data_IF_589374433806
#
_entry.id   IF_589374433806
#
_cell.length_a   1.000
_cell.length_b   1.000
_cell.length_c   1.000
_cell.angle_alpha   90.00
_cell.angle_beta   90.00
_cell.angle_gamma   90.00
#
_symmetry.space_group_name_H-M   'P 1'
#
loop_
_entity.id
_entity.type
_entity.pdbx_description
1 polymer ?
#
# COMPACT_ATOMS: atom_id res chain seq x y z
N UNK A 1 17.06 -4.03 6.32
CA UNK A 1 15.94 -3.90 6.48
C UNK A 1 14.91 -4.02 5.84
N UNK A 2 14.90 -5.95 5.59
CA UNK A 2 13.85 -6.03 4.34
C UNK A 2 12.09 -5.60 4.89
N UNK A 3 11.30 -6.00 3.61
CA UNK A 3 10.16 -5.59 4.17
C UNK A 3 9.43 -6.76 5.30
N UNK A 4 10.13 -8.05 5.32
CA UNK A 4 9.46 -8.89 6.09
C UNK A 4 9.97 -9.25 7.41
N UNK A 5 10.93 -8.43 8.04
CA UNK A 5 11.62 -7.66 9.00
C UNK A 5 10.71 -6.64 9.49
N UNK A 6 10.31 -5.63 8.42
CA UNK A 6 9.05 -4.80 9.34
C UNK A 6 7.93 -5.98 9.21
N UNK A 7 7.57 -7.08 8.83
CA UNK A 7 5.80 -7.67 9.26
C UNK A 7 6.10 -8.02 10.61
N UNK A 8 7.38 -8.52 10.83
CA UNK A 8 7.95 -9.07 11.94
C UNK A 8 8.19 -8.21 13.43
N UNK A 9 7.67 -7.00 12.98
CA UNK A 9 8.32 -5.91 13.80
C UNK A 9 7.12 -5.59 14.80
N UNK A 10 6.97 -5.82 16.53
CA UNK A 10 6.09 -5.80 17.07
C UNK A 10 4.90 -4.47 16.88
N UNK A 11 5.44 -3.49 16.75
CA UNK A 11 4.62 -2.26 15.57
C UNK A 11 4.12 -2.60 14.60
N UNK A 12 4.24 -3.92 13.70
CA UNK A 12 4.18 -4.51 12.23
C UNK A 12 2.43 -3.91 12.33
N UNK A 13 1.68 -3.99 13.47
CA UNK A 13 0.26 -4.12 13.61
C UNK A 13 -0.20 -2.52 13.69
N UNK A 14 0.23 -1.72 13.92
CA UNK A 14 0.10 -0.39 13.94
C UNK A 14 0.31 0.07 12.80
N UNK A 15 1.49 -0.45 12.22
CA UNK A 15 1.60 0.23 10.56
C UNK A 15 0.78 0.13 9.72
N UNK A 16 -0.04 -1.55 9.89
CA UNK A 16 -1.05 -2.16 9.00
C UNK A 16 -2.51 -1.55 9.44
N UNK A 17 -2.98 -1.12 10.43
CA UNK A 17 -3.77 -0.50 11.08
C UNK A 17 -4.12 1.20 10.51
N UNK A 18 -2.95 1.50 10.18
CA UNK A 18 -2.80 3.20 9.37
C UNK A 18 -2.95 2.97 8.33
N UNK A 19 -2.11 2.04 7.62
CA UNK A 19 -2.75 1.64 6.05
C UNK A 19 -4.18 1.12 5.81
N UNK A 20 -4.80 0.86 6.43
CA UNK A 20 -6.24 0.43 6.39
C UNK A 20 -6.91 1.82 6.46
N UNK A 21 -6.59 2.25 7.35
CA UNK A 21 -7.11 3.88 7.53
C UNK A 21 -6.78 4.84 6.13
N UNK A 22 -5.82 4.73 5.80
CA UNK A 22 -5.30 5.57 4.58
C UNK A 22 -6.36 5.35 3.52
N UNK A 23 -6.12 4.18 3.17
CA UNK A 23 -6.72 2.85 1.81
C UNK A 23 -8.62 3.77 2.41
N UNK A 24 -8.99 3.33 2.97
CA UNK A 24 -10.27 3.94 3.51
C UNK A 24 -10.75 5.41 3.65
N UNK A 25 -9.53 6.34 3.66
CA UNK A 25 -9.73 7.69 3.50
C UNK A 25 -9.81 8.20 1.93
N UNK A 26 -8.69 7.07 1.27
CA UNK A 26 -8.47 7.13 -0.49
C UNK A 26 -10.07 6.76 -0.78
N UNK A 27 -10.52 5.86 -0.50
CA UNK A 27 -11.87 5.26 -1.06
C UNK A 27 -13.09 6.37 -0.32
N UNK A 28 -12.81 6.88 0.81
CA UNK A 28 -13.96 7.41 0.82
C UNK A 28 -13.91 9.00 0.38
N UNK A 29 -12.65 9.60 -0.10
CA UNK A 29 -12.56 10.70 -0.54
C UNK A 29 -12.81 10.79 -1.82
N UNK A 30 -12.92 9.71 -2.71
CA UNK A 30 -12.69 9.64 -4.07
C UNK A 30 -11.37 10.21 -4.85
N UNK A 31 -10.76 10.28 -4.50
CA UNK A 31 -9.32 10.89 -4.32
C UNK A 31 -8.48 10.33 -5.29
N UNK A 32 -8.96 8.90 -5.20
CA UNK A 32 -7.84 7.82 -6.19
C UNK A 32 -8.94 6.99 -7.15
N UNK A 33 -8.85 7.22 -8.36
CA UNK A 33 -9.46 6.24 -9.09
C UNK A 33 -8.50 5.12 -9.70
N UNK A 34 -8.75 3.22 -9.24
CA UNK A 34 -8.21 2.38 -10.01
C UNK A 34 -8.16 1.86 -11.08
N UNK A 35 -6.98 2.36 -12.12
CA UNK A 35 -7.23 2.26 -13.69
C UNK A 35 -6.71 1.21 -13.51
N UNK A 36 -7.08 0.17 -15.01
CA UNK A 36 -6.07 -0.72 -15.58
C UNK A 36 -4.92 -0.55 -15.82
N UNK A 37 -3.96 -1.35 -15.61
CA UNK A 37 -2.85 -1.08 -15.83
C UNK A 37 -2.65 -1.25 -17.44
N UNK A 38 -1.98 -0.23 -18.42
CA UNK A 38 -2.09 -0.43 -19.59
C UNK A 38 -1.32 -1.40 -20.01
N UNK A 39 -1.39 -2.45 -21.53
CA UNK A 39 -0.36 -3.34 -22.09
C UNK A 39 0.75 -3.53 -22.41
N UNK A 40 1.60 -2.10 -22.33
CA UNK A 40 2.90 -1.49 -22.39
C UNK A 40 3.58 -1.36 -20.98
N UNK A 41 2.67 -1.06 -20.26
CA UNK A 41 3.14 -0.15 -18.57
C UNK A 41 3.89 -1.49 -18.25
N UNK A 42 5.36 -1.06 -17.64
CA UNK A 42 6.42 -2.14 -16.62
C UNK A 42 5.71 -1.65 -15.40
N UNK A 43 5.48 -2.04 -14.09
CA UNK A 43 5.63 -2.75 -13.00
C UNK A 43 6.58 -2.10 -12.26
N UNK A 44 6.69 -0.85 -11.50
CA UNK A 44 7.95 -0.57 -10.62
C UNK A 44 7.77 -1.44 -9.40
N UNK A 45 8.73 -2.35 -9.86
CA UNK A 45 9.46 -3.21 -8.50
C UNK A 45 10.23 -2.31 -7.76
N UNK A 46 9.64 -1.59 -6.72
CA UNK A 46 10.70 -1.75 -5.67
C UNK A 46 12.51 -2.57 -5.72
N UNK A 47 13.43 -2.24 -5.67
CA UNK A 47 14.69 -2.89 -5.24
C UNK A 47 14.33 -3.40 -3.73
#
# INVERSE_FOLDING_TARGET
ANYKAALLDPESKKWIDAMNVEMQSMKYNDVWVLVKLPPNARTIGSK
#
